data_IF_985550425511
#
_entry.id   IF_985550425511
#
_cell.length_a   1.000
_cell.length_b   1.000
_cell.length_c   1.000
_cell.angle_alpha   90.00
_cell.angle_beta   90.00
_cell.angle_gamma   90.00
#
_symmetry.space_group_name_H-M   'P 1'
#
loop_
_entity.id
_entity.type
_entity.pdbx_description
1 polymer ?
#
# COMPACT_ATOMS: atom_id res chain seq x y z
N UNK A 1 -19.89 20.41 -6.49
CA UNK A 1 -18.92 20.73 -6.53
C UNK A 1 -17.79 20.56 -7.55
N UNK A 2 -16.88 21.52 -8.41
CA UNK A 2 -15.84 21.52 -8.93
C UNK A 2 -15.04 20.56 -9.06
N UNK A 3 -14.45 20.47 -10.18
CA UNK A 3 -13.07 19.02 -10.42
C UNK A 3 -11.76 19.93 -9.54
N UNK A 4 -11.69 21.24 -9.93
CA UNK A 4 -10.75 22.02 -8.80
C UNK A 4 -10.82 22.40 -7.95
N UNK A 5 -12.61 22.04 -7.29
CA UNK A 5 -12.74 22.40 -5.92
C UNK A 5 -12.61 21.14 -5.12
N UNK A 6 -12.91 20.08 -5.76
CA UNK A 6 -12.51 18.63 -5.12
C UNK A 6 -10.94 17.95 -4.83
N UNK A 7 -10.29 18.91 -6.07
CA UNK A 7 -8.80 18.52 -6.11
C UNK A 7 -8.06 19.42 -5.07
N UNK A 8 -8.49 20.64 -4.32
CA UNK A 8 -7.86 21.71 -3.73
C UNK A 8 -8.72 20.63 -2.26
N UNK A 9 -9.87 20.73 -2.14
CA UNK A 9 -10.26 19.89 -0.60
C UNK A 9 -9.48 18.39 -0.71
N UNK A 10 -8.96 18.06 -1.55
CA UNK A 10 -8.12 16.14 -1.14
C UNK A 10 -6.76 16.82 -0.69
N UNK A 11 -6.18 18.01 -1.76
CA UNK A 11 -5.03 18.42 -1.44
C UNK A 11 -4.49 18.58 -0.29
N UNK A 12 -5.53 19.78 0.12
CA UNK A 12 -5.41 20.77 1.84
C UNK A 12 -6.31 19.84 3.09
N UNK A 13 -6.21 18.51 2.82
CA UNK A 13 -6.63 17.52 3.60
C UNK A 13 -6.19 16.42 3.87
N UNK A 14 -4.81 16.84 3.23
CA UNK A 14 -3.07 16.08 3.23
C UNK A 14 -3.46 14.22 2.59
N UNK A 15 -4.61 14.06 1.77
CA UNK A 15 -5.02 13.05 1.32
C UNK A 15 -3.76 12.07 0.56
N UNK A 16 -3.35 10.84 1.29
CA UNK A 16 -2.04 10.12 0.37
C UNK A 16 -2.85 8.78 -0.23
N UNK A 17 -2.59 8.51 -1.29
CA UNK A 17 -3.05 6.33 -1.36
C UNK A 17 -2.67 5.88 -0.27
N UNK A 18 -3.44 5.25 0.74
CA UNK A 18 -3.15 4.70 2.18
C UNK A 18 -3.60 3.68 2.10
N UNK A 19 -3.13 2.59 1.05
CA UNK A 19 -2.79 0.92 0.61
C UNK A 19 -1.35 0.78 0.21
N UNK A 20 -0.66 1.94 -0.27
CA UNK A 20 0.62 1.22 -0.71
C UNK A 20 1.35 2.09 -0.74
N UNK A 21 2.26 3.22 -1.71
CA UNK A 21 3.53 3.79 -1.62
C UNK A 21 3.33 5.61 -1.28
N UNK A 22 1.89 5.44 -0.93
CA UNK A 22 1.25 7.08 -0.84
C UNK A 22 1.61 8.45 -1.82
N UNK A 23 1.01 7.46 -2.88
CA UNK A 23 0.50 8.71 -4.54
C UNK A 23 -0.68 9.98 -3.72
N UNK A 24 -0.11 11.19 -4.09
CA UNK A 24 -0.82 12.06 -3.61
C UNK A 24 -1.92 11.90 -4.20
N UNK A 25 -3.51 11.93 -3.62
CA UNK A 25 -4.74 11.86 -4.36
C UNK A 25 -5.29 12.46 -5.25
N UNK A 26 -5.43 13.95 -4.89
CA UNK A 26 -5.27 14.91 -6.16
C UNK A 26 -4.80 14.73 -7.49
N UNK A 27 -3.51 14.12 -7.61
CA UNK A 27 -2.68 14.00 -8.61
C UNK A 27 -3.62 12.68 -9.73
N UNK A 28 -4.41 12.10 -9.18
CA UNK A 28 -4.77 11.05 -9.78
C UNK A 28 -6.25 11.18 -10.05
N UNK A 29 -6.77 12.16 -10.02
CA UNK A 29 -7.71 12.83 -10.74
C UNK A 29 -7.68 13.34 -12.05
N UNK A 30 -8.66 12.98 -13.00
CA UNK A 30 -8.28 13.58 -14.38
C UNK A 30 -9.66 13.32 -14.61
N UNK A 31 -10.20 13.93 -16.13
CA UNK A 31 -11.19 14.16 -17.20
C UNK A 31 -10.85 13.00 -18.04
N UNK A 32 -9.86 12.11 -17.89
CA UNK A 32 -9.71 10.83 -18.86
C UNK A 32 -10.04 9.74 -17.80
N UNK A 33 -10.27 9.83 -16.64
CA UNK A 33 -11.36 8.78 -15.82
C UNK A 33 -12.63 8.39 -16.44
N UNK A 34 -13.18 7.20 -16.49
CA UNK A 34 -13.95 6.49 -17.33
C UNK A 34 -14.79 5.89 -16.25
N UNK A 35 -13.34 4.44 -15.36
CA UNK A 35 -13.74 3.83 -14.42
C UNK A 35 -12.94 4.32 -13.26
N UNK A 36 -13.68 4.08 -12.05
CA UNK A 36 -13.33 4.13 -10.97
C UNK A 36 -12.93 2.86 -10.25
N UNK A 37 -11.44 2.37 -9.63
CA UNK A 37 -11.70 1.17 -9.19
C UNK A 37 -11.55 0.73 -7.71
N UNK A 38 -12.50 0.74 -7.16
CA UNK A 38 -11.77 1.24 -5.48
C UNK A 38 -11.23 -0.41 -5.18
N UNK A 39 -9.84 -0.80 -4.50
CA UNK A 39 -8.80 -1.63 -4.58
C UNK A 39 -9.49 -2.24 -2.58
N UNK A 40 -11.01 -3.20 -3.00
CA UNK A 40 -10.88 -3.63 -1.62
C UNK A 40 -10.82 -5.05 -1.23
N UNK A 41 -9.25 -5.40 -2.16
CA UNK A 41 -8.72 -6.75 -2.03
C UNK A 41 -8.11 -7.14 -0.73
N UNK A 42 -7.59 -6.63 -0.24
CA UNK A 42 -7.15 -6.58 0.98
C UNK A 42 -5.94 -7.64 1.08
N UNK A 43 -4.84 -8.14 0.17
CA UNK A 43 -4.45 -9.34 0.01
C UNK A 43 -3.54 -9.80 0.54
N UNK A 44 -2.80 -8.51 1.54
CA UNK A 44 -1.39 -9.37 2.33
C UNK A 44 -1.99 -9.81 2.96
N UNK A 45 -1.56 -10.75 3.81
CA UNK A 45 -2.16 -11.72 4.75
C UNK A 45 -2.09 -11.07 6.30
N UNK A 46 -3.28 -11.40 7.13
CA UNK A 46 -3.27 -10.18 8.79
C UNK A 46 -3.44 -9.19 8.51
N UNK A 47 -3.82 -8.61 7.34
CA UNK A 47 -4.40 -6.98 6.81
C UNK A 47 -5.62 -6.85 6.72
N UNK A 48 -6.37 -6.07 7.94
CA UNK A 48 -7.89 -6.32 8.20
C UNK A 48 -8.11 -4.73 8.48
N UNK A 49 -7.29 -3.61 7.75
CA UNK A 49 -8.24 -2.23 7.68
C UNK A 49 -8.74 -2.00 6.97
N UNK A 50 -8.84 -2.47 5.35
CA UNK A 50 -10.30 -2.67 4.51
C UNK A 50 -11.25 -2.78 4.78
N UNK A 51 -11.04 -4.34 5.69
CA UNK A 51 -12.50 -5.17 5.76
C UNK A 51 -13.45 -4.19 7.00
N UNK A 52 -12.51 -3.52 7.83
CA UNK A 52 -13.09 -2.78 8.70
C UNK A 52 -13.77 -1.42 8.21
N UNK A 53 -12.90 -0.64 7.03
CA UNK A 53 -14.12 0.44 6.64
C UNK A 53 -14.90 0.00 6.06
N UNK A 54 -14.99 -1.30 5.12
CA UNK A 54 -16.21 -2.18 4.23
C UNK A 54 -17.00 -2.39 5.06
N UNK A 55 -16.91 -3.02 6.30
CA UNK A 55 -18.02 -2.97 6.82
C UNK A 55 -18.85 -2.26 7.86
N UNK A 56 -17.68 -1.37 8.22
CA UNK A 56 -18.61 0.05 8.84
C UNK A 56 -18.82 0.84 8.28
N UNK A 57 -18.27 1.45 6.94
CA UNK A 57 -18.50 2.83 6.12
C UNK A 57 -18.88 2.49 5.05
N UNK A 58 -19.27 1.33 4.38
CA UNK A 58 -19.66 0.88 3.15
C UNK A 58 -21.06 2.50 2.68
N UNK A 59 -21.62 3.04 3.25
CA UNK A 59 -22.47 4.12 2.65
C UNK A 59 -21.82 4.92 2.41
N UNK A 60 -20.72 5.53 3.25
CA UNK A 60 -19.75 6.83 2.99
C UNK A 60 -18.88 6.61 1.47
N UNK A 61 -18.66 5.44 1.30
CA UNK A 61 -17.84 4.89 0.51
C UNK A 61 -19.38 5.49 -0.67
N UNK A 62 -20.04 4.58 -0.98
CA UNK A 62 -20.79 4.52 -1.94
C UNK A 62 -21.06 6.33 -2.45
N UNK A 63 -21.28 7.11 -1.40
CA UNK A 63 -21.70 8.48 -1.64
C UNK A 63 -20.23 9.32 -1.77
N UNK A 64 -19.50 8.92 -1.66
CA UNK A 64 -18.19 9.60 -1.91
C UNK A 64 -17.77 9.35 -3.86
N UNK A 65 -18.37 7.70 -3.55
CA UNK A 65 -18.02 7.27 -5.32
C UNK A 65 -19.03 8.11 -6.23
N UNK A 66 -20.27 8.10 -5.63
CA UNK A 66 -21.27 9.19 -6.91
C UNK A 66 -20.83 10.47 -6.35
N UNK A 67 -20.31 11.30 -5.47
CA UNK A 67 -19.51 13.06 -6.01
C UNK A 67 -18.36 12.39 -6.56
N UNK A 68 -17.65 11.57 -6.68
CA UNK A 68 -16.17 11.63 -7.84
C UNK A 68 -16.89 11.21 -8.89
N UNK A 69 -17.58 10.25 -9.55
CA UNK A 69 -18.34 10.05 -11.05
C UNK A 69 -18.90 11.44 -11.57
N UNK A 70 -19.19 11.99 -10.86
CA UNK A 70 -20.30 13.05 -11.30
C UNK A 70 -19.33 14.67 -11.20
N UNK A 71 -18.80 14.97 -10.68
CA UNK A 71 -17.18 15.28 -10.33
C UNK A 71 -16.12 15.80 -11.80
N UNK A 72 -15.83 13.54 -11.75
CA UNK A 72 -14.70 13.37 -12.63
C UNK A 72 -15.50 13.88 -13.79
N UNK A 73 -16.96 13.36 -14.61
CA UNK A 73 -17.30 12.96 -15.67
C UNK A 73 -16.94 11.43 -15.39
N UNK A 74 -16.70 10.23 -14.89
CA UNK A 74 -16.76 8.90 -15.19
C UNK A 74 -17.94 7.95 -15.24
N UNK A 75 -17.72 7.20 -15.74
CA UNK A 75 -19.32 6.54 -16.38
C UNK A 75 -19.58 5.48 -14.70
N UNK A 76 -18.99 4.88 -14.49
CA UNK A 76 -18.92 4.48 -13.33
C UNK A 76 -17.94 3.84 -11.63
N UNK A 77 -18.45 3.43 -11.24
CA UNK A 77 -17.16 2.93 -9.87
C UNK A 77 -17.57 1.57 -9.89
N UNK A 78 -16.41 0.74 -9.59
CA UNK A 78 -16.40 -0.73 -9.67
C UNK A 78 -15.43 -0.83 -8.39
N UNK A 79 -16.20 -1.02 -6.75
CA UNK A 79 -15.99 -1.94 -5.77
C UNK A 79 -15.02 -3.52 -6.25
N UNK A 80 -13.81 -3.57 -6.24
CA UNK A 80 -13.38 -4.97 -6.54
C UNK A 80 -12.48 -5.65 -5.35
N UNK A 81 -13.35 -6.44 -4.81
CA UNK A 81 -13.71 -7.37 -3.57
C UNK A 81 -13.64 -9.01 -3.98
N UNK A 82 -12.84 -9.78 -3.16
CA UNK A 82 -12.68 -11.21 -2.91
C UNK A 82 -14.24 -11.48 -2.48
N UNK A 83 -14.24 -12.79 -3.27
CA UNK A 83 -15.53 -13.24 -2.91
C UNK A 83 -15.85 -13.58 -1.82
N UNK A 84 -14.43 -14.37 -1.33
CA UNK A 84 -14.60 -14.68 0.35
C UNK A 84 -15.15 -13.34 1.35
N UNK A 85 -14.91 -12.26 1.03
CA UNK A 85 -15.00 -11.20 1.80
C UNK A 85 -16.29 -10.70 1.38
N UNK A 86 -17.03 -11.00 0.66
CA UNK A 86 -18.53 -10.39 0.40
C UNK A 86 -19.18 -9.90 1.49
N UNK A 87 -19.32 -11.27 2.39
CA UNK A 87 -20.21 -11.15 3.95
C UNK A 87 -19.77 -9.97 4.44
N UNK A 88 -18.86 -9.08 4.36
CA UNK A 88 -18.32 -7.92 5.21
C UNK A 88 -19.47 -6.79 4.68
N UNK A 89 -20.09 -6.66 3.62
CA UNK A 89 -20.89 -5.83 3.03
C UNK A 89 -22.09 -6.21 3.86
N UNK A 90 -22.89 -4.88 3.82
CA UNK A 90 -24.34 -4.70 4.45
C UNK A 90 -25.30 -4.98 3.22
N UNK A 91 -25.82 -5.94 3.01
CA UNK A 91 -26.80 -6.34 2.53
C UNK A 91 -27.95 -5.58 1.82
N UNK A 92 -28.28 -4.50 2.45
CA UNK A 92 -29.63 -3.79 1.92
C UNK A 92 -28.26 -2.21 1.36
N UNK A 93 -27.41 -1.99 1.29
CA UNK A 93 -26.40 -1.04 0.73
C UNK A 93 -26.09 -2.06 -0.59
N UNK A 94 -25.84 -3.18 -0.55
CA UNK A 94 -25.13 -4.01 -1.72
C UNK A 94 -26.76 -3.64 -2.82
N UNK A 95 -27.85 -4.04 -2.25
CA UNK A 95 -29.13 -3.95 -2.83
C UNK A 95 -29.52 -2.56 -3.38
N UNK A 96 -29.20 -1.95 -2.63
CA UNK A 96 -29.51 0.09 -3.34
C UNK A 96 -28.68 0.34 -4.54
N UNK A 97 -27.18 -0.12 -4.90
CA UNK A 97 -26.58 -0.04 -5.82
C UNK A 97 -27.54 -0.74 -6.97
N UNK A 98 -28.21 -1.34 -7.57
CA UNK A 98 -28.94 -1.76 -8.63
C UNK A 98 -29.19 -0.44 -9.44
N UNK A 99 -29.03 -0.91 -10.56
CA UNK A 99 -29.76 0.50 -11.72
C UNK A 99 -28.47 1.55 -10.80
N UNK A 100 -28.05 2.01 -10.21
CA UNK A 100 -27.27 2.96 -10.15
C UNK A 100 -25.50 2.77 -10.86
N UNK A 101 -24.28 3.71 -10.93
CA UNK A 101 -23.29 3.76 -11.28
C UNK A 101 -22.37 3.48 -10.15
N UNK A 102 -22.38 2.80 -9.42
CA UNK A 102 -21.80 2.25 -8.54
C UNK A 102 -21.95 0.81 -8.35
N UNK A 103 -20.74 -0.18 -8.83
CA UNK A 103 -21.38 -1.77 -8.37
C UNK A 103 -19.69 -2.50 -7.49
N UNK A 104 -20.40 -3.69 -7.53
CA UNK A 104 -19.61 -4.51 -6.54
C UNK A 104 -19.18 -5.39 -7.38
N UNK A 105 -17.70 -5.38 -7.69
CA UNK A 105 -17.24 -6.79 -8.59
C UNK A 105 -16.08 -7.69 -7.27
N UNK A 106 -17.22 -9.49 -7.37
CA UNK A 106 -16.36 -10.34 -7.32
C UNK A 106 -15.13 -10.35 -7.88
N UNK A 107 -14.13 -10.66 -6.92
CA UNK A 107 -12.46 -10.90 -7.86
C UNK A 107 -12.16 -11.94 -7.40
N UNK A 108 -10.90 -12.89 -7.78
CA UNK A 108 -10.46 -13.93 -7.46
C UNK A 108 -10.11 -13.91 -6.18
N UNK A 109 -9.79 -14.82 -5.16
CA UNK A 109 -8.65 -14.63 -3.93
C UNK A 109 -7.69 -15.16 -4.58
N UNK A 110 -6.66 -14.53 -4.83
CA UNK A 110 -5.40 -14.30 -5.04
C UNK A 110 -4.97 -13.50 -4.85
N UNK A 111 -3.49 -14.01 -5.37
CA UNK A 111 -2.24 -12.75 -4.53
C UNK A 111 -1.56 -12.64 -5.75
N UNK A 112 -1.29 -11.05 -6.11
CA UNK A 112 -1.50 -10.10 -5.50
C UNK A 112 -2.78 -9.23 -6.30
N UNK A 113 -3.83 -9.79 -5.74
CA UNK A 113 -5.08 -9.04 -6.73
C UNK A 113 -5.68 -7.82 -6.12
N UNK A 114 -4.43 -7.20 -5.38
CA UNK A 114 -4.91 -5.75 -5.20
C UNK A 114 -3.31 -4.63 -5.82
N UNK A 115 -2.70 -5.55 -6.78
CA UNK A 115 -1.89 -4.76 -7.51
C UNK A 115 -2.38 -3.79 -8.97
N UNK A 116 -2.20 -3.14 -8.68
CA UNK A 116 -3.15 -2.43 -9.79
C UNK A 116 -3.41 -2.46 -11.23
N UNK A 117 -2.04 -3.04 -11.93
CA UNK A 117 -2.29 -3.78 -12.99
C UNK A 117 -2.77 -4.95 -12.67
N UNK A 118 -3.16 -5.80 -11.68
CA UNK A 118 -3.61 -6.90 -11.66
C UNK A 118 -5.36 -6.75 -11.60
N UNK A 119 -5.47 -5.54 -10.58
CA UNK A 119 -6.92 -5.56 -10.16
C UNK A 119 -8.12 -4.82 -11.17
N UNK A 120 -6.81 -4.24 -12.38
CA UNK A 120 -7.44 -3.28 -13.77
C UNK A 120 -8.21 -4.21 -14.50
N UNK A 121 -7.27 -5.32 -14.37
CA UNK A 121 -7.34 -6.57 -15.36
C UNK A 121 -8.94 -7.21 -14.98
N UNK A 122 -8.58 -8.06 -13.69
CA UNK A 122 -9.31 -8.78 -12.66
C UNK A 122 -11.40 -7.93 -12.75
N UNK A 123 -11.28 -6.89 -13.10
CA UNK A 123 -12.55 -5.95 -12.73
C UNK A 123 -12.82 -5.37 -13.70
N UNK A 124 -11.88 -5.49 -15.05
CA UNK A 124 -12.58 -4.62 -16.49
C UNK A 124 -11.71 -5.51 -17.96
N UNK A 125 -11.44 -6.08 -16.90
CA UNK A 125 -10.15 -7.01 -18.68
C UNK A 125 -9.64 -6.18 -19.58
N UNK A 126 -9.43 -5.08 -18.80
CA UNK A 126 -8.04 -4.08 -19.23
C UNK A 126 -6.53 -4.22 -19.23
N UNK A 127 -5.80 -4.27 -19.81
CA UNK A 127 -4.43 -4.07 -19.37
C UNK A 127 -3.55 -2.97 -19.65
N UNK A 128 -2.94 -2.71 -18.50
CA UNK A 128 -2.22 -1.40 -18.67
C UNK A 128 -0.91 -1.85 -19.08
N UNK A 129 -0.59 -0.99 -20.20
CA UNK A 129 0.43 -1.18 -20.79
C UNK A 129 1.91 -1.11 -19.99
N UNK A 130 3.11 -1.60 -20.72
CA UNK A 130 4.26 -1.36 -19.47
C UNK A 130 4.67 -0.28 -19.20
N UNK A 131 4.86 0.12 -18.18
CA UNK A 131 5.74 1.13 -17.13
C UNK A 131 4.89 2.28 -17.88
N UNK A 132 3.41 1.85 -18.00
CA UNK A 132 1.92 3.07 -17.88
C UNK A 132 1.02 3.03 -17.06
N UNK A 133 0.07 3.95 -16.40
CA UNK A 133 -0.67 4.24 -15.49
C UNK A 133 -1.96 3.90 -15.65
N UNK A 134 -2.92 3.60 -14.77
CA UNK A 134 -3.72 2.98 -14.81
C UNK A 134 -5.00 4.47 -15.78
N UNK A 135 -4.80 5.76 -15.87
CA UNK A 135 -5.40 6.47 -16.51
C UNK A 135 -5.46 6.55 -18.17
N UNK A 136 -4.47 5.99 -18.52
CA UNK A 136 -3.87 5.82 -19.80
C UNK A 136 -4.63 4.55 -20.56
N UNK A 137 -5.68 3.84 -19.74
CA UNK A 137 -6.50 3.41 -20.13
C UNK A 137 -7.96 3.42 -20.17
N UNK A 138 -8.25 4.98 -19.43
CA UNK A 138 -9.34 5.37 -18.96
C UNK A 138 -9.97 4.99 -17.41
N UNK A 139 -8.71 4.37 -16.41
CA UNK A 139 -8.91 3.82 -15.25
C UNK A 139 -7.99 4.74 -14.08
N UNK A 140 -8.74 4.94 -12.95
CA UNK A 140 -8.30 5.62 -11.96
C UNK A 140 -8.71 4.33 -10.67
N UNK A 141 -7.06 3.71 -10.13
CA UNK A 141 -7.65 3.07 -8.56
C UNK A 141 -7.36 3.53 -7.61
N UNK A 142 -7.96 3.32 -6.90
CA UNK A 142 -7.69 4.19 -5.65
C UNK A 142 -8.18 2.68 -4.61
N UNK A 143 -7.82 2.87 -3.42
CA UNK A 143 -7.65 2.29 -1.96
C UNK A 143 -9.22 2.73 -1.43
N UNK A 144 -10.50 1.97 -0.66
CA UNK A 144 -10.83 1.59 0.16
C UNK A 144 -10.87 2.98 1.47
N UNK A 145 -9.54 2.76 2.41
CA UNK A 145 -9.20 3.83 3.28
C UNK A 145 -8.73 5.44 2.29
N UNK A 146 -8.74 5.25 1.52
CA UNK A 146 -8.51 6.42 0.51
C UNK A 146 -10.08 7.23 0.35
N UNK A 147 -10.55 6.50 -0.33
CA UNK A 147 -12.42 6.92 -0.41
C UNK A 147 -12.93 7.49 1.18
N UNK A 148 -12.49 6.63 1.80
CA UNK A 148 -13.11 7.13 3.16
C UNK A 148 -12.34 8.71 3.97
N UNK A 149 -11.33 8.72 3.14
CA UNK A 149 -10.53 9.52 3.76
C UNK A 149 -11.45 10.91 3.20
N UNK A 150 -11.42 10.79 1.86
CA UNK A 150 -12.15 11.74 1.07
C UNK A 150 -12.86 12.04 1.40
N UNK A 151 -14.15 11.05 2.15
CA UNK A 151 -15.69 11.30 2.29
C UNK A 151 -15.55 11.85 3.67
N UNK A 152 -14.81 12.08 4.41
CA UNK A 152 -14.71 13.04 5.86
C UNK A 152 -13.90 14.27 5.44
N UNK A 153 -12.96 14.46 4.46
CA UNK A 153 -12.98 15.78 3.64
C UNK A 153 -14.36 16.47 3.16
N UNK A 154 -14.67 16.19 2.53
CA UNK A 154 -15.75 16.49 2.23
C UNK A 154 -16.91 16.66 2.84
N UNK A 155 -17.33 16.12 3.69
CA UNK A 155 -18.59 15.77 4.44
C UNK A 155 -18.20 17.01 5.45
N UNK A 156 -17.06 16.66 6.34
CA UNK A 156 -16.84 17.51 7.80
C UNK A 156 -15.76 17.97 7.81
N UNK A 157 -14.93 18.41 6.75
CA UNK A 157 -13.59 19.31 6.12
C UNK A 157 -12.51 18.71 7.35
N UNK A 158 -12.78 17.44 7.06
CA UNK A 158 -11.73 16.93 8.34
C UNK A 158 -10.28 16.37 7.63
N UNK A 159 -8.88 16.63 7.80
CA UNK A 159 -7.91 16.15 7.17
C UNK A 159 -7.37 14.81 7.69
N UNK A 160 -6.40 14.37 7.05
CA UNK A 160 -6.13 13.34 8.20
C UNK A 160 -4.98 13.42 9.02
N UNK A 161 -5.65 13.33 10.28
CA UNK A 161 -4.95 13.31 11.42
C UNK A 161 -5.10 11.71 12.31
N UNK A 162 -5.75 10.86 11.72
CA UNK A 162 -5.69 9.54 11.90
C UNK A 162 -5.83 8.66 11.11
N UNK A 163 -5.50 7.29 11.76
CA UNK A 163 -4.83 5.93 10.61
C UNK A 163 -5.32 5.02 11.12
N UNK A 164 -5.95 4.39 10.59
CA UNK A 164 -6.51 2.65 11.20
C UNK A 164 -5.57 2.07 10.54
N UNK A 165 -5.31 1.15 12.08
CA UNK A 165 -3.61 0.30 12.06
C UNK A 165 -4.40 -1.11 12.66
N UNK A 166 -3.86 -2.14 11.74
CA UNK A 166 -4.43 -3.48 12.23
C UNK A 166 -2.70 -3.81 12.96
N UNK A 167 -3.32 -4.41 14.27
CA UNK A 167 -1.98 -5.28 14.98
C UNK A 167 -2.63 -6.76 15.00
N UNK A 168 -1.07 -7.28 14.53
CA UNK A 168 -1.64 -8.60 14.77
C UNK A 168 -0.25 -9.85 14.73
N UNK A 169 -0.79 -10.65 14.56
CA UNK A 169 0.49 -12.06 14.17
C UNK A 169 0.66 -12.91 15.48
N UNK A 170 2.22 -12.56 15.46
CA UNK A 170 2.17 -13.68 17.00
C UNK A 170 1.96 -12.95 18.17
N UNK A 171 0.84 -12.73 18.44
CA UNK A 171 0.02 -12.02 19.82
C UNK A 171 -1.55 -12.56 20.03
N UNK A 172 -1.90 -12.53 21.00
CA UNK A 172 -2.86 -13.13 21.94
C UNK A 172 -4.09 -12.78 20.84
N UNK A 173 -4.34 -11.60 20.64
CA UNK A 173 -5.39 -10.89 20.10
C UNK A 173 -5.03 -9.91 18.58
N UNK A 174 -5.64 -10.28 17.39
CA UNK A 174 -5.60 -9.21 16.83
C UNK A 174 -6.46 -7.95 16.85
N UNK A 175 -5.85 -6.79 16.42
CA UNK A 175 -6.67 -6.12 16.51
C UNK A 175 -6.67 -4.78 15.66
N UNK A 176 -7.76 -3.76 15.29
CA UNK A 176 -7.70 -2.62 14.21
C UNK A 176 -8.17 -1.91 15.35
N UNK A 177 -7.16 -0.43 15.00
CA UNK A 177 -7.36 0.69 15.73
C UNK A 177 -7.42 1.58 15.07
N UNK A 178 -8.25 2.76 15.41
CA UNK A 178 -7.88 4.50 15.37
C UNK A 178 -6.85 5.02 15.70
N UNK A 179 -5.84 5.78 14.58
CA UNK A 179 -4.45 5.96 16.03
C UNK A 179 -4.43 7.59 15.42
N UNK A 180 -3.55 8.43 16.02
CA UNK A 180 -3.08 9.71 15.73
C UNK A 180 -1.50 9.72 14.46
N UNK A 181 -1.97 10.11 13.53
CA UNK A 181 -0.75 10.05 12.54
C UNK A 181 0.40 11.13 13.67
N UNK A 182 1.53 10.59 13.56
CA UNK A 182 3.04 10.29 14.20
C UNK A 182 3.03 10.02 15.35
N UNK A 183 2.12 9.44 15.78
CA UNK A 183 1.94 9.10 17.06
C UNK A 183 3.46 7.77 17.17
N UNK A 184 3.97 7.87 18.09
CA UNK A 184 5.27 6.60 18.09
C UNK A 184 4.72 4.94 18.05
N UNK A 185 5.44 4.24 16.90
CA UNK A 185 5.29 3.00 17.13
C UNK A 185 5.42 1.55 18.44
N UNK A 186 6.29 2.01 18.76
CA UNK A 186 6.60 1.63 20.17
C UNK A 186 5.57 2.14 21.20
N UNK A 187 5.27 3.56 21.70
CA UNK A 187 4.10 3.65 22.52
C UNK A 187 2.75 3.59 22.30
N UNK A 188 2.32 3.10 20.75
CA UNK A 188 1.49 2.35 20.29
C UNK A 188 1.17 1.24 20.48
N UNK A 189 2.25 0.53 20.18
CA UNK A 189 1.97 -1.23 20.99
C UNK A 189 1.87 -1.58 22.55
N UNK A 190 2.72 -0.91 23.18
CA UNK A 190 2.40 -0.08 24.56
C UNK A 190 1.50 0.13 24.80
N UNK A 191 0.65 0.93 24.27
CA UNK A 191 -0.95 1.35 24.39
C UNK A 191 -2.07 0.21 24.61
N UNK A 192 -1.20 -0.32 23.60
CA UNK A 192 -2.59 -1.86 23.36
C UNK A 192 -2.26 -2.74 23.41
N UNK A 193 -1.35 -3.00 24.93
CA UNK A 193 -0.64 -4.21 25.18
C UNK A 193 -0.01 -5.27 24.54
N UNK A 194 0.77 -4.50 24.06
CA UNK A 194 1.42 -5.20 22.63
C UNK A 194 2.70 -4.82 22.72
N UNK A 195 3.52 -4.15 24.18
CA UNK A 195 4.75 -3.98 24.12
C UNK A 195 5.70 -4.79 25.12
N UNK A 196 5.50 -6.31 25.10
CA UNK A 196 6.42 -7.14 25.12
C UNK A 196 6.97 -7.60 23.91
N UNK A 197 8.27 -7.16 23.66
CA UNK A 197 8.76 -7.31 22.33
C UNK A 197 10.11 -7.82 22.13
N UNK A 198 10.22 -8.53 23.70
CA UNK A 198 11.25 -9.70 23.74
C UNK A 198 11.39 -10.99 22.77
N UNK A 199 12.89 -10.96 21.90
CA UNK A 199 13.07 -11.85 20.62
C UNK A 199 12.17 -11.99 19.65
N UNK A 200 11.37 -10.57 19.51
CA UNK A 200 10.46 -10.29 18.57
C UNK A 200 10.62 -9.38 18.01
N UNK A 201 10.12 -9.41 16.51
CA UNK A 201 10.69 -8.18 15.91
C UNK A 201 8.88 -7.31 15.01
N UNK A 202 8.98 -6.40 14.41
CA UNK A 202 7.69 -5.76 14.16
C UNK A 202 7.60 -5.18 12.53
N UNK A 203 7.13 -5.73 11.93
CA UNK A 203 6.79 -5.35 10.44
C UNK A 203 5.68 -4.27 10.12
N UNK A 204 5.86 -3.46 9.68
CA UNK A 204 5.15 -2.26 9.46
C UNK A 204 4.72 -2.45 7.37
N UNK A 205 3.40 -3.13 7.94
CA UNK A 205 2.77 -3.20 6.72
C UNK A 205 2.32 -4.87 6.22
N UNK A 206 2.22 -5.40 5.42
CA UNK A 206 2.28 -7.04 5.24
C UNK A 206 3.49 -7.22 5.33
N UNK A 207 3.11 -8.71 5.36
CA UNK A 207 4.28 -9.97 5.35
C UNK A 207 4.72 -10.40 4.17
N UNK A 208 4.58 -10.06 3.32
CA UNK A 208 5.06 -9.79 1.53
C UNK A 208 5.70 -8.53 1.29
N UNK A 209 5.19 -7.64 1.68
CA UNK A 209 5.66 -6.01 0.93
C UNK A 209 5.87 -4.70 2.11
N UNK A 210 5.73 -5.33 3.68
CA UNK A 210 6.16 -4.45 4.63
C UNK A 210 7.83 -4.56 5.02
N UNK A 211 7.96 -3.38 5.56
CA UNK A 211 9.54 -3.22 6.25
C UNK A 211 9.41 -3.48 8.00
N UNK A 212 10.55 -4.24 8.22
CA UNK A 212 11.03 -4.26 9.72
C UNK A 212 10.13 -2.41 10.39
N UNK A 213 9.90 -2.49 11.51
CA UNK A 213 10.01 -1.06 12.22
C UNK A 213 11.80 -0.70 12.79
N UNK A 214 11.97 0.16 13.18
CA UNK A 214 12.54 1.00 13.54
C UNK A 214 12.30 1.22 15.08
N UNK A 215 12.14 0.68 16.19
CA UNK A 215 11.17 1.22 17.33
C UNK A 215 11.28 2.59 17.89
N UNK A 216 12.66 2.53 18.01
CA UNK A 216 13.26 4.28 18.42
C UNK A 216 12.75 5.28 17.46
N UNK A 217 12.76 5.24 16.33
CA UNK A 217 12.94 5.73 15.34
C UNK A 217 11.73 5.88 14.44
N UNK A 218 10.73 5.18 14.06
CA UNK A 218 9.46 5.11 13.62
C UNK A 218 8.04 5.37 14.07
N UNK A 219 7.19 6.12 13.42
CA UNK A 219 6.01 6.61 13.98
C UNK A 219 4.97 6.63 12.90
N UNK A 220 3.92 6.18 13.13
CA UNK A 220 2.20 6.06 12.34
C UNK A 220 2.48 7.14 11.35
N UNK A 221 2.53 6.89 10.33
CA UNK A 221 2.20 7.97 8.60
C UNK A 221 1.09 7.41 8.15
N UNK A 222 0.55 8.25 7.28
CA UNK A 222 -0.45 7.94 6.55
C UNK A 222 -0.97 7.13 5.99
N UNK A 223 0.35 6.44 5.63
CA UNK A 223 0.70 4.66 4.40
C UNK A 223 0.75 3.52 5.75
N UNK A 224 0.77 3.52 7.33
CA UNK A 224 1.17 2.45 8.32
C UNK A 224 -0.31 1.82 7.66
N UNK A 225 -0.22 0.86 7.67
CA UNK A 225 -1.40 0.08 7.63
C UNK A 225 -1.56 -0.88 8.52
N UNK A 226 -0.65 -1.75 9.11
CA UNK A 226 -0.73 -2.50 9.76
C UNK A 226 0.89 -2.66 10.60
N UNK A 227 0.42 -3.28 11.69
CA UNK A 227 2.01 -4.30 12.78
C UNK A 227 2.20 -5.20 12.84
N UNK A 228 2.85 -5.82 12.47
CA UNK A 228 2.55 -7.83 12.62
C UNK A 228 3.98 -7.94 13.30
N UNK A 229 3.64 -8.17 13.86
CA UNK A 229 4.92 -9.01 15.31
C UNK A 229 5.20 -10.55 14.98
N UNK A 230 5.97 -10.96 14.71
CA UNK A 230 6.81 -11.85 14.91
C UNK A 230 7.72 -12.32 15.87
N UNK A 231 8.35 -13.66 16.05
CA UNK A 231 9.69 -14.09 16.66
C UNK A 231 10.77 -13.99 15.44
N UNK A 232 11.85 -13.31 16.42
CA UNK A 232 13.41 -13.10 15.01
C UNK A 232 13.49 -14.21 15.00
N UNK A 233 13.23 -15.14 14.84
CA UNK A 233 13.31 -16.62 14.27
C UNK A 233 12.68 -16.52 13.13
N UNK A 234 11.50 -16.22 13.07
CA UNK A 234 10.68 -16.66 11.56
C UNK A 234 11.29 -16.28 10.67
N UNK A 235 11.25 -17.08 9.78
CA UNK A 235 11.29 -16.93 8.35
C UNK A 235 11.79 -15.63 7.25
N UNK A 236 10.50 -14.99 7.74
CA UNK A 236 10.10 -13.51 6.84
C UNK A 236 10.78 -12.76 7.61
N UNK A 237 11.16 -12.60 8.93
CA UNK A 237 11.97 -11.70 9.24
C UNK A 237 13.07 -11.68 9.25
N UNK A 238 13.96 -13.41 9.19
CA UNK A 238 14.70 -13.45 8.10
C UNK A 238 15.55 -13.26 7.31
N UNK A 239 14.71 -13.08 6.45
CA UNK A 239 14.70 -12.89 4.89
C UNK A 239 14.72 -11.28 4.96
N UNK A 240 13.99 -10.40 5.82
CA UNK A 240 13.82 -8.98 5.41
C UNK A 240 15.41 -8.92 6.21
N UNK A 241 15.93 -9.21 6.83
CA UNK A 241 16.79 -8.67 8.10
C UNK A 241 18.49 -9.20 7.11
N UNK A 242 18.42 -9.99 6.36
CA UNK A 242 19.24 -10.35 4.95
C UNK A 242 19.88 -9.35 4.24
N UNK A 243 21.11 -8.68 4.49
CA UNK A 243 21.95 -8.01 3.56
C UNK A 243 21.86 -8.40 1.97
N UNK A 244 21.70 -7.58 1.03
CA UNK A 244 21.72 -7.57 -0.28
C UNK A 244 22.85 -8.10 -0.87
N UNK A 245 24.07 -8.06 0.27
CA UNK A 245 25.22 -8.46 -0.92
C UNK A 245 25.17 -9.79 -0.34
N UNK A 246 24.59 -10.43 1.12
CA UNK A 246 24.36 -12.10 1.18
C UNK A 246 23.51 -12.30 0.04
N UNK A 247 22.48 -11.51 0.05
CA UNK A 247 21.21 -12.24 -1.14
C UNK A 247 21.69 -12.37 -2.58
N UNK A 248 22.83 -11.39 -3.19
CA UNK A 248 23.53 -11.66 -4.34
C UNK A 248 24.40 -13.06 -4.37
N UNK A 249 25.39 -13.15 -3.36
CA UNK A 249 26.07 -13.87 -3.03
C UNK A 249 25.59 -15.66 -3.03
N UNK A 250 24.40 -15.71 -2.67
CA UNK A 250 23.52 -17.01 -2.19
C UNK A 250 22.54 -16.93 -3.96
N UNK A 251 22.44 -15.93 -4.00
CA UNK A 251 21.71 -16.34 -5.76
C UNK A 251 22.91 -16.50 -6.68
N UNK A 252 24.25 -16.22 -6.93
CA UNK A 252 25.42 -16.33 -7.57
C UNK A 252 25.76 -18.20 -7.62
N UNK A 253 25.69 -18.35 -6.13
CA UNK A 253 26.19 -20.05 -5.55
C UNK A 253 24.52 -20.96 -5.86
N UNK A 254 23.78 -20.83 -6.27
CA UNK A 254 22.79 -21.54 -5.95
C UNK A 254 21.28 -21.01 -7.07
N UNK A 255 21.37 -20.71 -7.74
CA UNK A 255 20.65 -20.27 -8.65
C UNK A 255 20.77 -21.11 -10.19
N UNK A 256 19.91 -22.13 -10.24
CA UNK A 256 19.68 -23.28 -11.03
C UNK A 256 19.08 -22.81 -12.45
N UNK A 257 18.92 -21.05 -12.88
CA UNK A 257 18.20 -20.73 -13.98
C UNK A 257 16.97 -21.34 -13.99
N UNK A 258 15.98 -21.73 -13.05
CA UNK A 258 14.87 -22.95 -13.65
C UNK A 258 13.89 -21.76 -14.23
N UNK A 259 14.14 -20.45 -14.22
CA UNK A 259 12.93 -19.55 -14.90
C UNK A 259 11.22 -19.48 -13.72
N UNK A 260 11.27 -20.46 -12.88
CA UNK A 260 9.93 -20.25 -12.34
C UNK A 260 9.50 -18.58 -11.69
N UNK A 261 11.20 -18.04 -11.48
CA UNK A 261 10.36 -16.54 -10.84
C UNK A 261 9.68 -15.73 -11.99
N UNK A 262 10.05 -16.25 -13.14
CA UNK A 262 9.44 -15.35 -14.15
C UNK A 262 7.95 -15.59 -14.70
N UNK A 263 7.78 -17.22 -14.59
CA UNK A 263 6.78 -17.81 -14.77
C UNK A 263 5.63 -17.57 -13.86
N UNK A 264 6.29 -17.16 -12.39
CA UNK A 264 5.14 -17.03 -11.54
C UNK A 264 4.79 -15.71 -11.24
N UNK A 265 5.56 -14.86 -11.80
CA UNK A 265 5.35 -12.79 -11.91
C UNK A 265 4.26 -12.82 -12.43
N UNK A 266 2.98 -12.22 -11.86
CA UNK A 266 1.61 -11.77 -12.13
C UNK A 266 1.90 -10.69 -13.08
N UNK A 267 2.66 -10.05 -13.39
CA UNK A 267 2.76 -9.05 -14.53
C UNK A 267 3.17 -9.80 -15.89
N UNK A 268 4.14 -10.82 -15.63
CA UNK A 268 4.43 -11.96 -16.32
C UNK A 268 3.31 -12.50 -17.38
N UNK A 269 3.05 -12.93 -16.48
CA UNK A 269 1.68 -13.57 -16.68
C UNK A 269 0.34 -12.79 -17.16
N UNK A 270 0.62 -11.40 -17.11
CA UNK A 270 -0.10 -10.38 -18.21
C UNK A 270 -0.18 -10.04 -19.24
N UNK A 271 1.15 -10.61 -19.57
CA UNK A 271 1.93 -10.18 -20.98
C UNK A 271 2.86 -9.09 -20.98
N UNK A 272 3.36 -8.58 -19.81
CA UNK A 272 4.50 -7.89 -19.73
C UNK A 272 6.20 -8.87 -19.27
N UNK A 273 7.03 -7.53 -20.72
CA UNK A 273 8.32 -8.43 -20.74
C UNK A 273 9.44 -7.96 -19.17
N UNK A 274 8.49 -8.79 -18.43
CA UNK A 274 9.56 -8.41 -17.34
C UNK A 274 10.05 -10.57 -16.61
N UNK A 275 11.37 -10.34 -16.87
CA UNK A 275 12.11 -12.24 -16.63
C UNK A 275 13.09 -12.01 -15.57
N UNK A 276 12.48 -12.05 -14.39
CA UNK A 276 12.77 -11.93 -13.04
C UNK A 276 14.44 -12.31 -12.96
N UNK A 277 14.35 -14.18 -13.75
CA UNK A 277 15.56 -14.80 -13.63
C UNK A 277 17.22 -14.12 -14.50
N UNK A 278 16.21 -13.60 -15.52
CA UNK A 278 17.33 -12.39 -16.20
C UNK A 278 18.09 -11.87 -15.61
N UNK A 279 17.01 -10.63 -14.53
CA UNK A 279 17.81 -9.90 -13.62
C UNK A 279 18.19 -10.53 -12.45
N UNK A 280 17.93 -11.45 -11.70
CA UNK A 280 18.88 -12.27 -10.63
C UNK A 280 20.05 -12.35 -11.10
N UNK A 281 20.34 -13.09 -12.49
CA UNK A 281 21.61 -13.36 -12.61
C UNK A 281 22.81 -12.42 -13.18
N UNK A 282 21.81 -11.19 -14.11
CA UNK A 282 23.00 -10.39 -13.77
C UNK A 282 23.56 -9.34 -12.97
N UNK A 283 22.11 -8.97 -11.93
CA UNK A 283 22.54 -8.89 -10.50
C UNK A 283 23.71 -9.46 -10.00
N UNK A 284 23.68 -10.68 -9.82
CA UNK A 284 24.45 -11.82 -9.11
C UNK A 284 25.82 -12.22 -9.52
N UNK A 285 26.27 -11.90 -10.73
CA UNK A 285 27.60 -12.30 -11.93
C UNK A 285 28.24 -10.74 -11.77
N UNK A 286 27.73 -9.45 -11.84
CA UNK A 286 28.55 -8.57 -11.85
C UNK A 286 28.79 -7.81 -13.40
N UNK A 287 28.51 -8.94 -14.06
CA UNK A 287 28.55 -8.75 -15.96
C UNK A 287 27.20 -8.27 -16.78
N UNK A 288 27.14 -6.88 -16.72
CA UNK A 288 26.30 -6.17 -17.55
C UNK A 288 26.72 -6.39 -19.34
N UNK A 289 25.90 -7.92 -19.72
CA UNK A 289 26.05 -8.05 -21.46
C UNK A 289 24.87 -7.48 -21.87
N UNK A 290 24.00 -7.37 -20.77
CA UNK A 290 22.05 -6.55 -20.79
C UNK A 290 22.08 -5.86 -20.66
N UNK A 291 21.57 -4.84 -20.53
CA UNK A 291 21.09 -3.45 -20.13
C UNK A 291 19.64 -3.64 -19.75
N UNK A 292 18.80 -4.65 -20.77
CA UNK A 292 17.28 -4.72 -20.59
C UNK A 292 16.84 -5.49 -19.66
N UNK A 293 18.02 -6.79 -19.19
CA UNK A 293 18.13 -7.43 -17.86
C UNK A 293 17.84 -6.80 -16.30
N UNK A 294 17.93 -5.81 -16.47
CA UNK A 294 18.19 -4.61 -15.48
C UNK A 294 16.54 -3.71 -15.72
N UNK A 295 16.73 -3.36 -16.90
CA UNK A 295 15.53 -1.93 -16.97
C UNK A 295 14.10 -2.44 -16.79
N UNK A 296 13.69 -3.85 -16.83
CA UNK A 296 12.71 -4.98 -16.88
C UNK A 296 12.12 -4.84 -15.44
N UNK A 297 13.25 -4.11 -14.41
CA UNK A 297 12.63 -4.48 -12.81
C UNK A 297 12.18 -3.23 -12.19
N UNK A 298 12.32 -2.18 -13.57
CA UNK A 298 11.38 -0.73 -13.61
C UNK A 298 10.09 -1.06 -13.61
N UNK A 299 9.21 -2.47 -14.32
CA UNK A 299 8.33 -3.30 -14.32
C UNK A 299 7.85 -3.89 -12.45
N UNK A 300 8.55 -4.37 -11.96
CA UNK A 300 8.52 -4.90 -10.80
C UNK A 300 7.51 -4.23 -10.20
N UNK A 301 5.99 -4.88 -9.18
CA UNK A 301 5.44 -4.14 -7.99
C UNK A 301 6.12 -4.51 -6.33
N UNK A 302 7.22 -5.32 -6.63
CA UNK A 302 7.33 -5.74 -5.23
C UNK A 302 6.62 -6.63 -4.57
N UNK A 303 5.83 -7.70 -5.45
CA UNK A 303 4.69 -8.01 -4.20
C UNK A 303 5.76 -9.75 -4.07
N UNK A 304 6.26 -9.96 -4.33
CA UNK A 304 7.42 -11.39 -3.57
C UNK A 304 6.73 -12.66 -3.95
N UNK A 305 5.66 -12.98 -5.02
CA UNK A 305 5.17 -14.20 -5.41
C UNK A 305 7.02 -14.89 -5.79
N UNK A 306 7.71 -14.45 -6.77
CA UNK A 306 9.09 -14.95 -7.24
C UNK A 306 9.67 -15.32 -6.03
N UNK A 307 9.61 -15.39 -4.92
CA UNK A 307 10.48 -15.62 -3.63
C UNK A 307 9.60 -16.28 -3.03
N UNK A 308 8.45 -16.49 -3.00
CA UNK A 308 8.00 -17.12 -2.11
C UNK A 308 7.30 -18.14 -2.71
N UNK A 309 6.75 -18.04 -3.44
CA UNK A 309 6.52 -19.51 -4.51
C UNK A 309 7.45 -19.81 -5.72
N UNK A 310 7.83 -18.89 -6.15
CA UNK A 310 8.66 -19.23 -7.52
C UNK A 310 9.70 -19.55 -7.04
N UNK A 311 10.58 -19.44 -6.49
CA UNK A 311 12.05 -20.00 -6.41
C UNK A 311 12.27 -21.30 -5.24
N UNK A 312 11.85 -22.18 -6.14
CA UNK A 312 12.41 -23.28 -5.51
C UNK A 312 13.83 -23.79 -4.40
N UNK A 313 14.76 -22.78 -4.75
CA UNK A 313 16.15 -22.87 -4.34
C UNK A 313 15.90 -21.79 -2.94
N UNK A 314 14.84 -21.55 -2.71
CA UNK A 314 14.50 -20.27 -1.52
C UNK A 314 15.32 -19.13 -1.33
N UNK A 315 16.39 -18.05 -2.15
CA UNK A 315 16.08 -17.26 -2.98
C UNK A 315 15.52 -16.14 -2.46
N UNK A 316 16.10 -14.89 -2.99
CA UNK A 316 15.30 -13.64 -3.10
C UNK A 316 15.33 -12.47 -4.04
N UNK A 317 14.64 -13.28 -5.22
CA UNK A 317 14.51 -12.56 -6.55
C UNK A 317 13.75 -11.23 -6.49
N UNK A 318 13.12 -11.26 -5.05
CA UNK A 318 11.90 -9.98 -5.10
C UNK A 318 12.99 -9.15 -4.37
N UNK A 319 13.63 -9.04 -3.43
CA UNK A 319 15.19 -8.08 -2.61
C UNK A 319 15.75 -7.69 -3.57
N UNK A 320 16.87 -8.82 -4.66
CA UNK A 320 16.80 -8.37 -5.76
C UNK A 320 16.74 -7.35 -6.91
N UNK A 321 15.51 -7.59 -7.23
CA UNK A 321 14.69 -6.87 -8.82
C UNK A 321 14.48 -5.82 -7.66
N UNK A 322 13.81 -5.23 -6.62
CA UNK A 322 13.64 -4.12 -5.77
C UNK A 322 14.66 -3.54 -5.46
N UNK A 323 15.86 -4.14 -5.79
CA UNK A 323 17.63 -2.87 -5.09
C UNK A 323 17.63 -2.48 -6.61
N UNK A 324 18.07 -3.73 -7.44
CA UNK A 324 18.10 -2.98 -8.94
C UNK A 324 17.05 -2.24 -9.18
N UNK A 325 15.71 -2.42 -8.92
CA UNK A 325 14.32 -1.21 -9.30
C UNK A 325 15.16 0.23 -8.81
N UNK A 326 15.24 0.28 -7.30
CA UNK A 326 15.73 1.35 -6.69
C UNK A 326 17.09 2.03 -7.10
N UNK A 327 18.13 1.18 -7.48
CA UNK A 327 19.36 1.94 -8.00
C UNK A 327 19.06 2.65 -9.09
N UNK A 328 18.42 2.01 -10.25
CA UNK A 328 17.51 2.61 -11.28
C UNK A 328 16.98 4.19 -11.45
N UNK A 329 15.91 4.35 -10.48
CA UNK A 329 15.65 5.26 -9.92
C UNK A 329 16.90 6.78 -9.32
N UNK A 330 17.53 6.23 -8.95
CA UNK A 330 18.23 6.84 -7.95
C UNK A 330 19.42 6.99 -9.63
N UNK A 331 19.37 6.93 -10.32
CA UNK A 331 20.05 7.08 -12.08
C UNK A 331 19.53 7.92 -12.47
N UNK A 332 17.92 8.21 -12.83
CA UNK A 332 17.26 8.97 -13.33
C UNK A 332 17.40 7.34 -14.63
N UNK A 333 17.15 6.49 -14.72
CA UNK A 333 16.74 5.60 -15.46
C UNK A 333 15.79 4.76 -15.47
N UNK A 334 14.77 5.36 -16.91
CA UNK A 334 13.07 4.80 -16.73
C UNK A 334 13.24 3.81 -18.18
N UNK A 335 12.49 2.50 -17.89
CA UNK A 335 11.85 1.84 -19.38
C UNK A 335 11.17 2.69 -20.03
N UNK A 336 11.22 2.86 -20.97
CA UNK A 336 10.46 3.05 -22.29
C UNK A 336 9.11 2.85 -22.19
N UNK A 337 7.78 3.22 -21.77
CA UNK A 337 6.54 2.66 -22.50
C UNK A 337 6.24 2.17 -23.66
N UNK A 338 5.67 1.23 -23.16
CA UNK A 338 5.57 0.01 -24.60
C UNK A 338 4.07 0.45 -24.44
N UNK A 339 3.58 0.75 -25.63
CA UNK A 339 2.03 0.74 -25.96
C UNK A 339 1.53 0.09 -26.67
N UNK A 340 2.68 -1.11 -27.61
CA UNK A 340 1.82 -2.50 -27.76
C UNK A 340 0.49 -2.85 -26.71
N UNK A 341 -0.13 -3.92 -27.69
CA UNK A 341 -0.99 -4.37 -26.86
C UNK A 341 -0.36 -5.78 -26.13
N UNK A 342 -0.35 -5.40 -24.96
CA UNK A 342 -0.56 -6.76 -24.18
C UNK A 342 -1.22 -8.14 -24.22
N UNK A 343 -1.07 -9.54 -24.20
CA UNK A 343 -1.39 -10.20 -24.27
C UNK A 343 -1.66 -10.72 -22.99
N UNK A 344 -2.52 -11.48 -22.58
CA UNK A 344 -2.37 -12.62 -21.13
C UNK A 344 -1.84 -14.03 -21.90
N UNK A 345 -0.94 -14.31 -20.76
CA UNK A 345 -0.31 -15.90 -21.33
C UNK A 345 -1.22 -16.46 -21.22
N UNK A 346 -1.49 -18.17 -21.83
CA UNK A 346 -2.05 -18.77 -21.76
C UNK A 346 -2.46 -19.64 -19.99
N UNK A 347 -0.84 -19.74 -19.47
CA UNK A 347 -0.51 -20.37 -18.50
C UNK A 347 -0.69 -19.66 -17.18
N UNK A 348 -1.83 -18.35 -17.33
CA UNK A 348 -2.33 -17.40 -15.94
C UNK A 348 -3.11 -18.49 -15.22
N UNK A 349 -3.96 -18.46 -15.83
CA UNK A 349 -4.81 -19.68 -15.24
C UNK A 349 -4.20 -20.37 -14.31
N UNK A 350 -3.84 -21.32 -14.73
CA UNK A 350 -3.00 -22.26 -14.07
C UNK A 350 -1.59 -22.21 -12.94
N UNK A 351 -1.44 -21.16 -12.79
CA UNK A 351 -0.29 -20.25 -12.33
C UNK A 351 -0.92 -19.00 -11.30
N UNK A 352 -1.87 -19.23 -10.95
CA UNK A 352 -2.70 -18.11 -10.27
C UNK A 352 -2.12 -18.41 -8.72
N UNK A 353 -1.75 -17.75 -7.29
CA UNK A 353 -1.31 -17.80 -6.28
C UNK A 353 -2.71 -17.71 -5.48
N UNK A 354 -3.29 -18.73 -5.13
CA UNK A 354 -4.25 -18.08 -3.78
C UNK A 354 -3.76 -17.72 -2.49
N UNK A 355 -4.66 -17.09 -1.71
CA UNK A 355 -4.22 -16.49 -0.58
C UNK A 355 -4.22 -17.90 0.43
N UNK A 356 -4.69 -18.42 0.89
CA UNK A 356 -4.31 -19.88 1.28
C UNK A 356 -3.00 -20.49 1.04
N UNK A 357 -2.74 -20.51 -0.14
CA UNK A 357 -1.32 -21.27 -0.46
C UNK A 357 0.21 -20.24 -0.08
N UNK A 358 -0.79 -18.70 0.29
CA UNK A 358 0.97 -17.93 0.41
C UNK A 358 0.65 -18.33 1.69
N UNK A 359 -0.70 -18.06 2.64
CA UNK A 359 -0.21 -18.34 4.52
C UNK A 359 0.41 -19.34 4.36
N UNK A 360 0.39 -20.59 3.69
CA UNK A 360 0.84 -21.81 4.45
C UNK A 360 2.65 -21.50 3.81
N UNK A 361 2.39 -21.27 2.64
CA UNK A 361 4.07 -21.03 2.29
C UNK A 361 5.17 -19.95 3.25
N UNK A 362 4.41 -19.41 3.64
CA UNK A 362 4.68 -18.00 4.58
C UNK A 362 5.01 -18.64 6.10
N UNK A 363 4.15 -19.50 6.65
CA UNK A 363 4.45 -20.09 7.37
C UNK A 363 3.54 -19.15 9.13
N UNK A 364 2.13 -18.66 8.52
CA UNK A 364 1.57 -18.06 8.93
C UNK A 364 0.02 -18.41 9.10
N UNK A 365 -0.27 -19.69 9.05
CA UNK A 365 -1.37 -20.26 9.51
C UNK A 365 -2.05 -20.20 10.99
N UNK A 366 -0.95 -20.49 11.70
CA UNK A 366 -1.16 -20.52 12.98
C UNK A 366 -1.47 -18.96 13.64
N UNK A 367 -1.27 -17.84 12.74
CA UNK A 367 -1.61 -16.29 12.98
C UNK A 367 -2.61 -15.96 12.38
N UNK A 368 -3.33 -17.23 11.59
CA UNK A 368 -5.36 -16.35 10.98
C UNK A 368 -5.79 -16.78 12.46
N UNK A 369 -6.30 -15.68 12.84
CA UNK A 369 -7.49 -15.64 13.97
C UNK A 369 -8.74 -15.53 13.08
N UNK A 370 -10.07 -16.61 13.56
CA UNK A 370 -10.92 -16.43 13.41
C UNK A 370 -11.84 -15.19 13.66
N UNK A 371 -11.77 -14.47 14.45
CA UNK A 371 -12.11 -13.22 14.60
C UNK A 371 -10.87 -12.18 15.10
N UNK A 372 -11.25 -10.96 14.55
CA UNK A 372 -10.12 -9.83 14.92
C UNK A 372 -11.08 -8.74 15.62
N UNK A 373 -10.43 -8.86 16.65
CA UNK A 373 -11.40 -7.60 17.48
C UNK A 373 -11.13 -5.73 17.42
N UNK A 374 -12.21 -5.47 17.42
CA UNK A 374 -12.05 -4.00 16.48
C UNK A 374 -12.00 -3.27 18.06
N UNK A 375 -10.67 -2.28 18.57
CA UNK A 375 -11.01 -2.15 19.90
C UNK A 375 -10.91 -0.17 19.30
N UNK A 376 -12.32 0.57 20.08
CA UNK A 376 -11.99 1.84 19.84
C UNK A 376 -11.38 2.60 21.30
N UNK A 377 -10.26 2.81 21.21
CA UNK A 377 -9.05 3.43 22.13
C UNK A 377 -9.45 5.03 21.76
N UNK A 378 -9.50 5.80 22.75
CA UNK A 378 -8.84 7.14 22.85
C UNK A 378 -7.42 7.36 22.80
N UNK A 379 -6.44 7.06 22.05
CA UNK A 379 -5.32 7.75 22.34
C UNK A 379 -5.09 9.63 22.38
N UNK A 380 -4.14 8.82 23.25
CA UNK A 380 -3.51 10.43 23.68
C UNK A 380 -2.48 10.87 24.39
N UNK A 381 -1.50 10.27 22.98
CA UNK A 381 0.24 10.46 23.07
C UNK A 381 0.34 11.85 23.61
N UNK A 382 1.37 11.87 24.42
CA UNK A 382 2.06 13.39 25.04
C UNK A 382 2.70 13.75 24.07
N UNK A 383 3.04 13.71 22.82
CA UNK A 383 3.80 13.52 21.49
C UNK A 383 3.70 12.80 20.16
N UNK A 384 3.53 13.43 19.14
CA UNK A 384 3.55 13.44 18.13
C UNK A 384 4.68 13.83 17.21
N UNK A 385 5.61 13.05 16.12
CA UNK A 385 6.26 13.01 15.42
C UNK A 385 5.71 12.87 14.16
N UNK A 386 5.20 14.07 13.31
CA UNK A 386 4.57 14.33 12.06
C UNK A 386 5.53 14.32 10.79
N UNK A 387 5.97 13.39 10.68
CA UNK A 387 7.20 13.12 9.40
C UNK A 387 6.86 13.52 8.18
N UNK A 388 7.97 14.72 7.76
CA UNK A 388 7.44 15.48 6.67
C UNK A 388 7.77 14.95 5.21
N UNK A 389 8.21 13.56 5.21
CA UNK A 389 7.98 12.57 3.80
C UNK A 389 7.21 11.50 3.98
N UNK A 390 5.78 11.22 3.85
CA UNK A 390 4.76 10.16 3.85
C UNK A 390 4.02 10.23 2.92
N UNK A 391 4.54 10.31 1.76
CA UNK A 391 4.22 9.96 0.39
C UNK A 391 5.61 9.90 -0.75
N UNK A 392 5.12 9.64 -1.74
CA UNK A 392 5.55 9.84 -3.19
C UNK A 392 6.03 10.93 -3.40
N UNK A 393 7.26 11.21 -3.78
CA UNK A 393 7.24 12.90 -4.65
C UNK A 393 8.19 13.92 -3.72
N UNK A 394 7.96 14.92 -3.63
CA UNK A 394 9.27 15.76 -2.50
C UNK A 394 8.25 16.08 -1.55
N UNK A 395 9.43 16.14 -0.33
CA UNK A 395 8.82 16.14 1.02
C UNK A 395 8.10 17.66 1.26
N UNK A 396 7.48 17.44 2.03
CA UNK A 396 6.96 18.60 2.90
C UNK A 396 7.56 19.57 3.08
N UNK A 397 7.47 21.11 3.53
CA UNK A 397 8.16 21.77 3.76
C UNK A 397 7.76 22.23 5.26
N UNK A 398 8.14 22.85 6.97
CA UNK A 398 7.52 22.84 7.39
C UNK A 398 6.77 24.44 7.68
N UNK A 399 5.72 24.87 8.13
CA UNK A 399 5.02 25.64 7.93
C UNK A 399 4.88 26.87 9.60
N UNK A 400 5.14 25.69 10.28
CA UNK A 400 5.32 26.19 11.78
C UNK A 400 6.64 26.08 12.14
N UNK A 401 7.07 27.19 13.49
CA UNK A 401 8.51 27.48 13.98
C UNK A 401 8.12 26.57 15.70
N UNK A 402 9.29 26.04 15.89
CA UNK A 402 8.99 26.10 17.36
C UNK A 402 8.55 26.92 18.52
N UNK A 403 7.59 26.55 19.20
CA UNK A 403 7.19 27.63 20.26
C UNK A 403 5.55 27.75 19.63
N UNK A 404 5.18 27.90 18.46
CA UNK A 404 4.26 27.57 17.87
C UNK A 404 2.73 26.82 18.53
N UNK A 405 1.95 27.12 18.89
CA UNK A 405 0.46 26.38 19.27
C UNK A 405 -0.06 25.88 17.96
N UNK A 406 -0.40 24.98 18.04
CA UNK A 406 -1.35 24.28 16.91
C UNK A 406 -2.60 23.42 17.62
N UNK A 407 -3.75 23.71 16.44
CA UNK A 407 -4.72 22.54 16.82
C UNK A 407 -4.69 21.54 16.11
N UNK A 408 -5.60 19.92 16.59
CA UNK A 408 -5.56 18.95 15.58
C UNK A 408 -6.60 19.54 14.33
N UNK A 409 -5.84 19.06 13.23
CA UNK A 409 -6.20 19.47 12.01
C UNK A 409 -5.71 20.92 11.18
N UNK A 410 -5.04 21.73 12.11
CA UNK A 410 -3.88 22.58 11.20
C UNK A 410 -2.73 22.79 10.81
N UNK A 411 -2.42 23.15 9.69
CA UNK A 411 -1.46 22.82 8.61
C UNK A 411 0.11 23.07 9.26
N UNK A 412 0.64 21.50 9.53
CA UNK A 412 2.45 22.06 9.99
C UNK A 412 2.91 21.53 9.31
N UNK A 413 3.09 21.46 7.84
CA UNK A 413 3.90 21.37 6.66
C UNK A 413 3.03 21.17 5.56
N UNK A 414 3.49 21.75 4.38
CA UNK A 414 3.07 21.44 2.92
C UNK A 414 4.10 21.26 2.04
N UNK A 415 4.09 21.05 0.62
CA UNK A 415 4.50 20.86 -0.45
C UNK A 415 3.89 21.99 -1.09
N UNK A 416 4.20 22.48 -2.05
CA UNK A 416 3.78 23.49 -2.92
C UNK A 416 2.81 22.92 -4.12
N UNK A 417 1.91 24.17 -3.98
CA UNK A 417 0.45 22.82 -5.30
C UNK A 417 0.86 22.41 -6.51
N UNK A 418 1.89 22.81 -7.38
CA UNK A 418 2.23 22.51 -8.16
C UNK A 418 3.27 21.46 -8.59
N UNK A 419 4.12 21.12 -7.43
CA UNK A 419 4.63 19.88 -7.31
C UNK A 419 4.27 18.55 -6.60
N UNK A 420 4.36 17.62 -6.47
CA UNK A 420 4.01 16.00 -6.44
C UNK A 420 4.22 15.97 -4.91
N UNK A 421 3.24 16.06 -4.58
CA UNK A 421 3.16 16.11 -2.61
C UNK A 421 1.82 17.14 -2.13
N UNK A 422 1.68 16.83 -0.65
CA UNK A 422 0.44 17.56 0.35
C UNK A 422 0.75 18.18 1.34
N UNK A 423 -0.52 17.99 1.86
CA UNK A 423 -0.18 19.09 3.56
C UNK A 423 0.03 18.13 4.43
N UNK A 424 0.34 18.40 5.50
CA UNK A 424 0.91 17.36 6.86
C UNK A 424 0.06 18.75 8.01
N UNK A 425 -0.45 17.91 8.52
CA UNK A 425 -1.43 17.96 10.08
C UNK A 425 -0.91 17.70 11.07
N UNK A 426 -1.14 19.04 12.15
CA UNK A 426 -1.20 18.11 13.67
C UNK A 426 -2.28 17.32 13.54
N UNK A 427 -2.03 16.40 14.17
CA UNK A 427 -2.72 15.13 14.96
C UNK A 427 -3.41 15.10 16.71
N UNK A 428 -2.79 16.00 16.76
CA UNK A 428 -2.74 16.20 18.58
C UNK A 428 -2.77 17.91 18.91
N UNK A 429 -3.82 18.33 19.65
CA UNK A 429 -3.64 19.62 19.98
C UNK A 429 -1.85 20.19 21.00
N UNK A 430 -1.42 21.31 20.94
CA UNK A 430 -0.30 20.68 22.16
C UNK A 430 0.80 22.50 21.11
N UNK A 431 1.83 22.88 21.48
CA UNK A 431 3.11 23.42 20.81
C UNK A 431 4.13 22.75 20.18
N UNK A 432 4.71 23.44 18.96
CA UNK A 432 5.53 22.78 18.15
C UNK A 432 6.94 22.82 19.56
N UNK A 433 7.39 21.46 19.63
CA UNK A 433 8.85 21.02 20.26
C UNK A 433 9.93 21.56 19.51
N UNK A 434 9.76 21.18 18.62
CA UNK A 434 11.20 21.08 17.23
C UNK A 434 10.83 20.76 16.13
N UNK A 435 11.16 21.47 15.10
CA UNK A 435 11.59 21.55 13.83
C UNK A 435 12.58 21.11 13.38
N UNK A 436 12.72 19.64 12.63
CA UNK A 436 13.75 19.20 12.27
C UNK A 436 13.40 18.96 10.56
N UNK A 437 14.59 17.86 9.72
CA UNK A 437 15.00 17.75 8.44
C UNK A 437 13.78 17.14 8.49
N UNK A 438 13.80 15.87 9.30
CA UNK A 438 12.51 15.11 9.30
C UNK A 438 11.00 15.26 9.54
N UNK A 439 10.96 16.24 11.12
CA UNK A 439 9.98 15.50 11.26
C UNK A 439 9.62 17.25 12.18
N UNK A 440 8.26 17.09 12.16
CA UNK A 440 7.36 18.46 12.94
C UNK A 440 7.21 17.78 14.43
N UNK A 441 7.46 18.21 15.37
CA UNK A 441 7.67 17.91 16.34
C UNK A 441 6.65 18.12 17.56
N UNK A 442 5.16 18.05 18.16
CA UNK A 442 4.12 18.48 18.91
C UNK A 442 4.36 18.03 20.32
N UNK A 443 4.13 18.60 21.19
CA UNK A 443 3.76 17.73 22.83
C UNK A 443 2.41 18.47 23.30
N UNK A 444 1.64 17.94 24.13
CA UNK A 444 0.40 18.61 24.92
C UNK A 444 0.96 19.58 25.57
#
# INVERSE_FOLDING_TARGET
>A
MTFEELQKIVYDAGIVGAGGAGFPTHRKFSDKVKQIIVNAAECEPLMMVDHHILEHHLQALVDTLNVLIDTMGADEAIIGIKGKNMHLLDTKIVASLEGTKVRIKEIPDIYPAGDEVVLTYETTGKIIPEGAIPVMVGVMVINVETVYNIHCAITNGQPVTQKYVTIGGDVDEDITVKVPVGMKIKALLEATGHGDLDGKAVINGGPMMGRLVDLENDSVTKTTKGLLIFPETHSIIQRKRMPISMTLKRASAACCNCTMCSDMCPRNLLGYNINVHKTVRAASHSEVTDSESFLQSALCCGCGVCTVIGCQQMLDPQKISMDVKGALGRKGLRRQNNQAPQQVRPERASRLVSSSVLIDRLGLRKYVKAHVERKYIDFAPNEVYIELKQHVGKPASATVKVGDTVKVGDVVAQTAYEDLGTTMHASIDGKVKAVTDRFVIIER
#
